data_IF_458627164209
#
_entry.id   IF_458627164209
#
_cell.length_a   1.000
_cell.length_b   1.000
_cell.length_c   1.000
_cell.angle_alpha   90.00
_cell.angle_beta   90.00
_cell.angle_gamma   90.00
#
_symmetry.space_group_name_H-M   'P 1'
#
loop_
_entity.id
_entity.type
_entity.pdbx_description
1 polymer ?
#
# COMPACT_ATOMS: atom_id res chain seq x y z
N UNK A 1 -10.55 20.46 -21.74
CA UNK A 1 -9.97 18.71 -21.84
C UNK A 1 -9.31 18.26 -20.55
N UNK A 2 -10.45 17.82 -19.37
CA UNK A 2 -9.96 17.24 -17.94
C UNK A 2 -8.91 15.97 -18.52
N UNK A 3 -7.63 16.37 -18.00
CA UNK A 3 -7.01 15.25 -17.87
C UNK A 3 -7.25 14.68 -16.91
N UNK A 4 -8.14 13.09 -17.24
CA UNK A 4 -8.05 12.66 -15.72
C UNK A 4 -6.80 11.83 -14.84
N UNK A 5 -6.60 12.50 -13.66
CA UNK A 5 -5.57 11.72 -13.01
C UNK A 5 -5.32 9.98 -12.94
N UNK A 6 -4.80 9.41 -13.44
CA UNK A 6 -5.01 8.37 -13.52
C UNK A 6 -4.33 7.63 -12.05
N UNK A 7 -4.70 6.23 -11.36
CA UNK A 7 -4.74 5.46 -10.28
C UNK A 7 -3.42 5.06 -10.25
N UNK A 8 -2.89 5.44 -9.36
CA UNK A 8 -1.25 4.56 -9.02
C UNK A 8 -1.39 4.43 -7.56
N UNK A 9 -0.20 3.64 -7.30
CA UNK A 9 0.72 3.51 -6.36
C UNK A 9 0.90 5.03 -5.51
N UNK A 10 0.85 4.60 -4.30
CA UNK A 10 1.25 5.81 -3.53
C UNK A 10 -0.13 7.18 -3.79
N UNK A 11 -1.19 6.99 -4.24
CA UNK A 11 -2.58 7.56 -3.86
C UNK A 11 -3.35 7.26 -2.97
N UNK A 12 -4.32 8.21 -2.95
CA UNK A 12 -5.49 7.49 -1.38
C UNK A 12 -6.51 6.70 -1.72
N UNK A 13 -6.86 5.89 -0.68
CA UNK A 13 -8.02 5.35 -1.18
C UNK A 13 -8.54 5.75 0.37
N UNK A 14 -10.06 6.09 0.59
CA UNK A 14 -10.97 6.26 1.73
C UNK A 14 -12.03 5.60 2.21
N UNK A 15 -11.93 5.27 3.85
CA UNK A 15 -13.73 4.15 3.70
C UNK A 15 -14.73 5.67 3.46
N UNK A 16 -15.62 4.81 3.67
CA UNK A 16 -17.17 5.89 4.16
C UNK A 16 -17.03 6.78 4.76
N UNK A 17 -16.24 6.92 5.84
CA UNK A 17 -15.98 7.77 7.05
C UNK A 17 -15.07 8.92 6.78
N UNK A 18 -14.78 8.70 5.31
CA UNK A 18 -13.56 9.52 4.78
C UNK A 18 -11.87 9.26 5.78
N UNK A 19 -11.86 8.69 6.47
CA UNK A 19 -10.48 7.83 6.62
C UNK A 19 -9.75 8.11 5.52
N UNK A 20 -8.51 8.13 5.39
CA UNK A 20 -7.88 7.68 3.86
C UNK A 20 -6.35 6.96 4.96
N UNK A 21 -6.58 5.95 3.48
CA UNK A 21 -5.21 4.72 3.27
C UNK A 21 -4.32 5.24 2.19
N UNK A 22 -2.94 4.57 2.26
CA UNK A 22 -2.65 5.20 0.94
C UNK A 22 -2.26 3.63 0.17
N UNK A 23 -3.11 3.61 -0.88
CA UNK A 23 -2.34 2.38 -1.99
C UNK A 23 -1.15 2.04 -2.04
N UNK A 24 -0.46 0.61 -1.45
CA UNK A 24 0.17 0.51 -1.70
C UNK A 24 0.51 -0.74 -2.81
N UNK A 25 -0.11 -1.43 -3.69
CA UNK A 25 -0.14 -2.15 -4.93
C UNK A 25 -1.49 -2.01 -5.55
N UNK A 26 -1.42 -2.23 -6.79
CA UNK A 26 -2.27 -2.51 -7.54
C UNK A 26 -1.88 -3.48 -8.16
N UNK A 27 -2.16 -4.30 -8.17
CA UNK A 27 -2.27 -5.51 -8.92
C UNK A 27 -3.57 -5.92 -10.51
N UNK A 28 -2.92 -6.39 -11.34
CA UNK A 28 -4.02 -6.87 -12.61
C UNK A 28 -4.20 -8.30 -11.94
N UNK A 29 -5.74 -8.60 -12.73
CA UNK A 29 -6.21 -9.84 -12.24
C UNK A 29 -6.97 -10.18 -13.15
N UNK A 30 -6.80 -10.73 -14.51
CA UNK A 30 -7.30 -10.93 -15.75
C UNK A 30 -7.84 -9.45 -16.27
N UNK A 31 -9.73 -9.64 -15.98
CA UNK A 31 -10.16 -8.39 -16.26
C UNK A 31 -10.42 -7.37 -15.62
N UNK A 32 -9.69 -7.33 -14.36
CA UNK A 32 -9.79 -6.37 -13.27
C UNK A 32 -8.85 -5.94 -12.46
N UNK A 33 -8.59 -5.39 -11.46
CA UNK A 33 -7.39 -4.79 -10.97
C UNK A 33 -7.45 -5.37 -9.36
N UNK A 34 -6.68 -5.32 -8.03
CA UNK A 34 -7.08 -5.75 -6.99
C UNK A 34 -6.26 -4.29 -6.39
N UNK A 35 -6.65 -3.56 -5.45
CA UNK A 35 -5.93 -2.72 -4.70
C UNK A 35 -5.50 -3.20 -3.03
N UNK A 36 -3.96 -2.68 -2.73
CA UNK A 36 -3.62 -3.45 -2.00
C UNK A 36 -3.50 -2.10 -0.80
N UNK A 37 -3.85 -2.42 0.41
CA UNK A 37 -3.37 -1.01 1.70
C UNK A 37 -3.44 -2.20 2.84
N UNK A 38 -3.24 -1.25 4.01
CA UNK A 38 -3.29 -1.27 5.22
C UNK A 38 -4.53 -1.43 5.79
N UNK A 39 -4.99 -2.30 6.43
CA UNK A 39 -5.97 -2.94 6.83
C UNK A 39 -6.12 -1.74 8.33
N UNK A 40 -5.55 -1.97 9.23
CA UNK A 40 -5.76 -1.13 10.12
C UNK A 40 -6.31 0.19 10.22
N UNK A 41 -5.86 0.66 8.94
CA UNK A 41 -6.46 2.38 8.72
C UNK A 41 -8.17 1.97 8.82
N UNK A 42 -8.52 1.09 7.61
CA UNK A 42 -9.95 0.83 7.28
C UNK A 42 -10.38 0.24 8.45
N UNK A 43 -10.03 -0.58 9.86
CA UNK A 43 -10.58 -0.75 10.78
C UNK A 43 -10.98 -0.18 11.57
N UNK A 44 -10.23 1.69 11.71
CA UNK A 44 -10.76 2.83 12.48
C UNK A 44 -11.95 3.07 12.11
N UNK A 45 -12.42 2.77 10.63
CA UNK A 45 -13.61 3.11 10.18
C UNK A 45 -14.66 2.40 10.86
N UNK A 46 -14.18 0.99 10.92
CA UNK A 46 -15.39 -0.52 11.38
C UNK A 46 -15.75 -0.73 9.85
N UNK A 47 -14.59 -0.47 8.62
CA UNK A 47 -14.91 -1.43 7.63
C UNK A 47 -14.41 -2.72 7.67
N UNK A 48 -15.50 -3.74 7.56
CA UNK A 48 -15.12 -5.50 7.08
C UNK A 48 -15.49 -5.89 5.88
N UNK A 49 -14.78 -6.97 5.52
CA UNK A 49 -15.46 -7.67 4.19
C UNK A 49 -16.51 -7.24 3.41
N UNK A 50 -16.83 -6.81 2.34
CA UNK A 50 -17.93 -6.42 2.07
C UNK A 50 -18.08 -4.66 2.45
N UNK A 51 -17.25 -3.86 3.00
CA UNK A 51 -17.66 -2.56 3.32
C UNK A 51 -16.88 -1.84 2.14
N UNK A 52 -17.63 -0.95 1.59
CA UNK A 52 -17.53 0.16 0.78
C UNK A 52 -16.21 1.34 1.07
N UNK A 53 -15.20 1.52 -0.46
CA UNK A 53 -14.59 2.00 -0.18
C UNK A 53 -14.15 3.02 -1.52
N UNK A 54 -13.67 3.75 -1.57
CA UNK A 54 -13.19 4.79 -3.18
C UNK A 54 -12.09 5.12 -3.12
N UNK A 55 -11.99 5.32 -4.52
CA UNK A 55 -10.69 6.28 -4.99
C UNK A 55 -11.47 6.98 -5.55
N UNK A 56 -11.08 8.58 -5.40
CA UNK A 56 -11.51 9.23 -6.34
C UNK A 56 -13.09 9.18 -6.57
N UNK A 57 -13.19 9.08 -7.47
CA UNK A 57 -15.41 8.98 -7.89
C UNK A 57 -15.33 7.31 -8.23
N UNK A 58 -14.56 6.44 -8.15
CA UNK A 58 -14.79 5.72 -7.99
C UNK A 58 -15.25 4.35 -7.25
N UNK A 59 -16.24 3.91 -7.26
CA UNK A 59 -16.92 3.17 -5.67
C UNK A 59 -16.17 1.50 -5.75
N UNK A 60 -15.57 0.90 -4.73
CA UNK A 60 -15.05 -0.19 -4.44
C UNK A 60 -15.74 -0.78 -3.18
N UNK A 61 -14.97 -2.35 -2.84
CA UNK A 61 -15.13 -2.88 -1.89
C UNK A 61 -14.01 -3.14 -1.31
N UNK A 62 -14.12 -3.57 0.49
CA UNK A 62 -13.12 -4.11 0.82
C UNK A 62 -13.57 -5.96 0.52
N UNK A 63 -12.70 -6.52 -0.42
CA UNK A 63 -12.58 -7.99 -0.86
C UNK A 63 -12.24 -8.92 0.27
N UNK A 64 -11.15 -9.21 0.56
CA UNK A 64 -10.34 -9.75 1.61
C UNK A 64 -9.65 -9.13 2.69
N UNK A 65 -9.86 -9.70 4.03
CA UNK A 65 -8.81 -9.18 4.85
C UNK A 65 -7.41 -10.28 5.16
N UNK A 66 -6.21 -9.76 5.37
CA UNK A 66 -5.49 -10.42 5.88
C UNK A 66 -4.63 -9.67 7.39
N UNK A 67 -5.76 -10.66 8.44
CA UNK A 67 -5.42 -9.82 9.72
C UNK A 67 -3.99 -9.65 9.94
N UNK A 68 -3.53 -11.01 10.05
CA UNK A 68 -1.55 -11.08 10.42
C UNK A 68 -0.90 -10.51 9.66
N UNK A 69 -1.53 -9.91 8.54
CA UNK A 69 -0.03 -9.20 7.71
C UNK A 69 -0.67 -7.69 7.27
N UNK A 70 -1.59 -7.35 8.39
CA UNK A 70 -2.08 -5.76 8.57
C UNK A 70 -2.57 -5.45 7.17
N UNK A 71 -3.10 -6.26 6.15
CA UNK A 71 -4.05 -5.92 4.84
C UNK A 71 -4.97 -6.31 4.71
N UNK A 72 -5.50 -5.13 3.74
CA UNK A 72 -6.68 -5.27 2.88
C UNK A 72 -6.46 -5.21 1.07
N UNK A 73 -7.60 -5.84 0.87
CA UNK A 73 -7.29 -6.34 -0.64
C UNK A 73 -8.65 -6.02 -1.11
N UNK A 74 -8.65 -4.80 -2.15
CA UNK A 74 -9.61 -3.88 -2.65
C UNK A 74 -10.22 -4.50 -4.19
N UNK A 75 -11.59 -4.50 -4.06
CA UNK A 75 -12.01 -4.85 -5.38
C UNK A 75 -12.74 -3.34 -5.92
N UNK A 76 -12.03 -2.69 -7.35
CA UNK A 76 -12.72 -1.78 -8.05
C UNK A 76 -13.03 -2.17 -9.53
N UNK A 77 -14.16 -1.42 -9.68
CA UNK A 77 -14.20 -1.69 -11.04
C UNK A 77 -14.46 -0.59 -11.57
N UNK A 78 -12.97 -0.13 -12.49
CA UNK A 78 -12.18 0.70 -13.20
C UNK A 78 -12.07 0.46 -14.02
N UNK A 79 -11.99 1.34 -15.42
CA UNK A 79 -11.39 1.05 -16.62
C UNK A 79 -10.23 1.03 -16.65
N UNK A 80 -9.22 0.05 -17.26
CA UNK A 80 -8.22 0.04 -17.57
C UNK A 80 -7.47 1.56 -17.54
N UNK A 81 -7.71 2.27 -18.92
CA UNK A 81 -6.75 3.24 -18.98
C UNK A 81 -6.56 4.32 -18.10
N UNK A 82 -7.64 4.30 -16.66
CA UNK A 82 -7.50 5.27 -15.76
C UNK A 82 -6.45 4.52 -14.27
N UNK A 83 -5.92 3.65 -14.40
CA UNK A 83 -5.27 2.64 -13.64
C UNK A 83 -3.58 2.34 -14.24
N UNK A 84 -2.77 2.69 -13.49
CA UNK A 84 -1.31 2.17 -13.75
C UNK A 84 -0.89 0.88 -12.73
N UNK A 85 -0.85 -0.11 -13.25
CA UNK A 85 0.04 -1.03 -12.06
C UNK A 85 0.97 -1.19 -11.83
N UNK A 86 1.12 -1.92 -10.95
CA UNK A 86 2.68 -2.02 -9.62
C UNK A 86 2.82 -3.51 -9.80
N UNK A 87 4.40 -3.64 -10.26
CA UNK A 87 5.01 -5.18 -10.43
C UNK A 87 5.33 -5.11 -9.03
N UNK A 88 5.26 -6.56 -8.31
CA UNK A 88 5.59 -6.84 -7.11
C UNK A 88 6.62 -7.59 -6.90
N UNK A 89 7.72 -7.00 -6.12
CA UNK A 89 9.59 -7.23 -6.29
C UNK A 89 9.29 -8.07 -5.29
N UNK A 90 10.73 -9.51 -5.46
CA UNK A 90 11.25 -9.57 -3.88
C UNK A 90 12.00 -8.52 -2.67
N UNK A 91 11.86 -8.82 -1.97
CA UNK A 91 13.09 -7.89 -1.16
C UNK A 91 14.21 -8.26 -1.00
N UNK A 92 15.11 -6.92 -0.56
CA UNK A 92 16.53 -7.10 -0.48
C UNK A 92 16.65 -6.27 0.84
N UNK A 93 17.88 -6.66 1.53
CA UNK A 93 18.83 -5.72 2.37
C UNK A 93 19.20 -4.27 1.74
N UNK A 94 18.67 -3.52 2.31
CA UNK A 94 19.94 -1.99 1.39
C UNK A 94 18.59 -1.31 1.12
N UNK A 95 18.85 -0.11 0.19
CA UNK A 95 18.26 1.07 0.19
C UNK A 95 16.62 1.37 -0.61
N UNK A 96 15.92 1.34 -0.04
CA UNK A 96 14.90 1.98 -0.61
C UNK A 96 14.00 2.90 -0.56
N UNK A 97 12.41 2.92 -0.62
CA UNK A 97 11.95 4.42 -0.12
C UNK A 97 10.55 4.13 0.14
N UNK A 98 9.62 4.63 0.64
CA UNK A 98 7.99 4.98 0.56
C UNK A 98 7.61 6.14 -0.02
N UNK A 99 6.85 5.58 -0.77
CA UNK A 99 5.85 6.65 -1.57
C UNK A 99 4.44 6.66 -1.63
N UNK A 100 4.03 8.56 -0.80
CA UNK A 100 2.61 8.92 -0.93
C UNK A 100 2.47 10.29 -1.60
N UNK A 101 1.53 10.04 -2.52
CA UNK A 101 1.03 11.55 -3.55
C UNK A 101 2.13 11.80 -4.24
N UNK A 102 3.37 11.11 -4.76
CA UNK A 102 4.75 11.79 -5.18
C UNK A 102 5.65 12.39 -4.37
N UNK A 103 5.75 11.97 -3.72
CA UNK A 103 6.66 12.02 -2.04
C UNK A 103 7.30 11.38 -2.30
N UNK A 104 8.53 10.80 -2.04
CA UNK A 104 9.59 10.04 -1.79
C UNK A 104 9.91 10.15 -0.42
N UNK A 105 9.96 9.19 0.52
CA UNK A 105 10.98 9.29 1.37
C UNK A 105 11.74 8.02 1.85
N UNK A 106 13.05 8.07 2.25
CA UNK A 106 13.79 7.51 1.92
C UNK A 106 14.16 6.42 2.99
N UNK A 107 14.42 5.24 2.71
CA UNK A 107 14.09 3.98 4.16
C UNK A 107 15.58 2.98 3.30
N UNK A 108 15.91 2.10 4.44
CA UNK A 108 16.05 0.82 3.92
C UNK A 108 15.62 -0.35 4.77
N UNK A 109 15.59 -1.68 4.02
CA UNK A 109 15.38 -2.81 4.39
C UNK A 109 16.36 -3.31 4.89
N UNK A 110 16.36 -3.37 6.09
CA UNK A 110 17.45 -3.99 7.27
C UNK A 110 16.80 -5.45 7.86
N UNK A 111 15.92 -5.92 8.21
CA UNK A 111 15.41 -7.65 7.79
C UNK A 111 14.34 -7.99 7.32
N UNK A 112 14.29 -8.95 6.41
CA UNK A 112 13.13 -9.45 5.83
C UNK A 112 12.73 -10.53 6.64
N UNK A 113 11.23 -10.42 7.32
CA UNK A 113 10.35 -11.64 7.40
C UNK A 113 9.38 -12.14 6.42
N UNK A 114 9.05 -13.20 6.63
CA UNK A 114 7.77 -13.48 5.45
C UNK A 114 6.28 -13.03 6.32
N UNK A 115 6.38 -12.93 7.31
CA UNK A 115 5.00 -11.37 7.28
C UNK A 115 5.32 -10.10 7.19
N UNK A 116 6.59 -10.09 7.96
CA UNK A 116 6.92 -8.24 8.13
C UNK A 116 8.45 -7.73 7.56
N UNK A 117 8.85 -6.99 7.15
CA UNK A 117 10.23 -6.49 6.73
C UNK A 117 10.28 -5.28 7.79
N UNK A 118 11.88 -5.08 8.25
CA UNK A 118 11.88 -4.02 9.10
C UNK A 118 12.84 -3.54 8.28
N UNK A 119 11.93 -2.25 8.50
CA UNK A 119 12.68 -0.79 7.44
C UNK A 119 13.56 0.38 8.73
N UNK A 120 14.79 0.92 8.35
CA UNK A 120 15.38 2.01 9.09
C UNK A 120 14.94 3.33 8.55
N UNK A 121 14.94 4.39 9.12
CA UNK A 121 14.61 5.67 8.35
C UNK A 121 15.64 6.71 9.10
N UNK A 122 16.05 8.09 8.42
CA UNK A 122 17.07 8.97 8.95
C UNK A 122 16.22 9.69 9.36
N UNK A 123 16.36 10.24 10.71
CA UNK A 123 15.54 10.53 11.96
C UNK A 123 14.80 11.94 11.46
N UNK A 124 15.22 12.40 10.50
CA UNK A 124 14.57 13.36 10.34
C UNK A 124 13.64 13.59 9.26
N UNK A 125 13.35 11.81 8.18
CA UNK A 125 12.61 11.95 7.11
C UNK A 125 11.74 10.75 7.92
N UNK A 126 11.53 10.57 9.03
CA UNK A 126 10.77 9.49 9.41
C UNK A 126 9.12 9.25 8.85
N UNK A 127 8.08 8.56 8.43
CA UNK A 127 6.80 8.80 7.87
C UNK A 127 5.91 9.13 9.18
N UNK A 128 4.92 9.87 8.83
CA UNK A 128 4.05 10.10 9.86
C UNK A 128 2.63 9.56 9.76
N UNK A 129 1.80 9.97 10.86
CA UNK A 129 0.28 9.10 10.43
C UNK A 129 -0.61 9.52 9.10
N UNK A 130 -0.93 8.65 8.70
CA UNK A 130 -1.45 8.76 7.10
C UNK A 130 -0.58 8.56 5.92
N UNK A 131 0.68 8.23 6.54
CA UNK A 131 1.89 7.10 5.56
C UNK A 131 1.66 5.86 5.80
N UNK A 132 0.47 4.96 6.74
CA UNK A 132 0.36 4.03 6.41
C UNK A 132 -0.46 3.58 5.29
N UNK A 133 0.13 2.39 4.63
CA UNK A 133 -0.65 1.80 3.24
C UNK A 133 0.76 2.29 2.06
N UNK A 134 1.66 3.10 2.72
CA UNK A 134 2.31 3.16 1.70
C UNK A 134 3.00 2.57 1.08
N UNK A 135 3.46 2.14 -0.57
CA UNK A 135 4.22 1.35 -1.07
C UNK A 135 5.58 1.58 -0.68
N UNK A 136 6.33 0.52 -0.16
CA UNK A 136 7.85 0.17 -0.22
C UNK A 136 8.36 -0.03 -1.58
N UNK A 137 9.21 0.55 -2.19
CA UNK A 137 9.65 0.95 -3.11
C UNK A 137 10.93 0.29 -3.54
N UNK A 138 11.78 -0.84 -3.95
CA UNK A 138 13.27 -0.90 -4.40
C UNK A 138 13.58 -1.66 -5.97
N UNK A 139 14.33 -1.11 -6.86
CA UNK A 139 14.23 -1.85 -7.74
C UNK A 139 12.95 -1.61 -8.72
N UNK A 140 12.56 -0.34 -8.57
CA UNK A 140 11.13 -0.33 -9.33
C UNK A 140 9.92 -0.90 -8.74
N UNK A 141 10.26 -1.89 -8.15
CA UNK A 141 9.19 -2.36 -7.46
C UNK A 141 8.73 -2.77 -5.93
N UNK A 142 7.16 -2.69 -6.20
CA UNK A 142 6.47 -2.99 -4.71
C UNK A 142 7.15 -4.14 -3.91
N UNK A 143 7.66 -4.19 -2.54
CA UNK A 143 8.40 -5.04 -2.38
C UNK A 143 7.70 -5.27 -0.54
N UNK A 144 6.57 -4.37 -0.59
CA UNK A 144 5.92 -4.23 1.33
C UNK A 144 5.56 -3.15 1.09
N UNK A 145 3.98 -3.32 1.70
CA UNK A 145 3.31 -1.52 2.46
C UNK A 145 3.91 -1.56 3.70
N UNK A 146 3.70 -0.10 4.10
CA UNK A 146 4.22 0.37 5.47
C UNK A 146 2.77 0.15 6.56
N UNK A 147 3.11 0.14 7.73
CA UNK A 147 2.17 -0.76 8.47
C UNK A 147 2.19 0.00 9.51
N UNK A 148 3.11 0.05 10.32
CA UNK A 148 3.62 0.53 11.76
C UNK A 148 5.37 1.54 12.06
N UNK A 149 5.10 2.45 12.37
CA UNK A 149 6.62 3.16 12.77
C UNK A 149 6.44 3.18 14.40
N UNK A 150 7.96 2.69 15.03
CA UNK A 150 8.63 3.17 15.94
C UNK A 150 9.51 4.49 15.96
N UNK A 151 8.76 5.54 16.19
CA UNK A 151 9.69 6.67 16.16
C UNK A 151 10.89 6.44 17.74
N UNK A 152 10.59 5.68 18.54
CA UNK A 152 11.70 5.47 19.10
C UNK A 152 13.16 5.18 18.89
N UNK A 153 13.51 4.68 18.01
CA UNK A 153 14.44 3.87 16.78
C UNK A 153 14.75 4.58 15.80
N UNK A 154 13.38 5.42 14.84
CA UNK A 154 13.60 5.83 13.76
C UNK A 154 13.52 4.52 12.29
N UNK A 155 12.80 3.30 13.34
CA UNK A 155 11.98 2.16 12.72
C UNK A 155 10.70 2.04 11.93
N UNK A 156 10.59 1.38 11.00
CA UNK A 156 9.11 0.85 10.64
C UNK A 156 9.06 -0.54 10.74
N UNK A 157 7.95 -0.83 10.27
CA UNK A 157 7.65 -2.49 9.35
C UNK A 157 6.65 -2.39 8.55
N UNK A 158 6.60 -3.29 7.43
CA UNK A 158 6.18 -3.07 6.08
C UNK A 158 5.62 -4.65 6.21
N UNK A 159 4.15 -4.41 5.85
CA UNK A 159 3.98 -6.06 5.61
C UNK A 159 4.47 -6.93 4.11
N UNK A 160 4.55 -7.86 4.28
CA UNK A 160 5.56 -8.24 3.10
C UNK A 160 4.05 -8.98 2.48
N UNK A 161 4.47 -8.19 1.10
CA UNK A 161 3.48 -8.91 -0.68
C UNK A 161 3.98 -10.19 -0.66
N UNK A 162 4.80 -11.09 -0.20
CA UNK A 162 5.15 -12.06 -0.80
C UNK A 162 4.38 -13.03 -1.30
N UNK A 163 2.99 -13.24 -0.74
CA UNK A 163 1.66 -13.89 -1.24
C UNK A 163 1.02 -13.81 -2.39
N UNK A 164 1.48 -12.43 -2.64
CA UNK A 164 0.76 -11.67 -3.71
C UNK A 164 1.96 -11.68 -5.05
N UNK A 165 2.61 -12.41 -4.79
CA UNK A 165 4.03 -12.21 -6.04
C UNK A 165 3.54 -13.70 -7.24
N UNK A 166 3.09 -13.54 -8.75
CA UNK A 166 3.07 -13.81 -9.60
C UNK A 166 4.25 -15.22 -9.61
N UNK A 167 3.91 -16.56 -8.87
CA UNK A 167 4.61 -17.32 -9.24
C UNK A 167 4.26 -17.94 -10.89
N UNK A 168 5.67 -17.50 -11.63
CA UNK A 168 5.74 -18.06 -13.18
C UNK A 168 5.67 -19.39 -13.29
#
# INVERSE_FOLDING_TARGET
MIKLRKIKIGELVSCCKGIKAVIGAIIKNKNSFKIITSYHVLKICGCKEGSEVYINRFKGKVQKIFKNLDIALLSFNIPSDFVLTSEIGNPKLGSAYILRRGHKKPCKIIDIGKTFHKLSFPARKLPVPGDSGSPVIQDGKVVGILSSIYYTNATAIASSLEKFLERK
#
